data_IF_506713707842
#
_entry.id   IF_506713707842
#
_cell.length_a   1.000
_cell.length_b   1.000
_cell.length_c   1.000
_cell.angle_alpha   90.00
_cell.angle_beta   90.00
_cell.angle_gamma   90.00
#
_symmetry.space_group_name_H-M   'P 1'
#
loop_
_entity.id
_entity.type
_entity.pdbx_description
1 polymer ?
#
# COMPACT_ATOMS: atom_id res chain seq x y z
N UNK A 1 -21.88 11.78 20.04
CA UNK A 1 -21.21 10.75 20.60
C UNK A 1 -20.63 9.38 19.69
N UNK A 2 -21.75 8.71 19.47
CA UNK A 2 -21.16 7.48 18.54
C UNK A 2 -20.72 7.36 17.02
N UNK A 3 -21.20 8.66 16.38
CA UNK A 3 -21.12 8.57 15.46
C UNK A 3 -19.83 8.51 14.56
N UNK A 4 -19.04 9.96 15.85
CA UNK A 4 -17.47 10.13 15.43
C UNK A 4 -16.59 8.75 16.05
N UNK A 5 -17.42 8.07 17.14
CA UNK A 5 -16.18 6.80 17.07
C UNK A 5 -16.47 5.60 16.21
N UNK A 6 -17.58 5.34 15.59
CA UNK A 6 -17.64 4.75 14.75
C UNK A 6 -16.76 4.68 13.26
N UNK A 7 -16.57 6.13 12.70
CA UNK A 7 -15.70 7.05 12.00
C UNK A 7 -14.32 6.67 12.63
N UNK A 8 -14.05 6.53 13.71
CA UNK A 8 -12.74 6.37 13.97
C UNK A 8 -12.13 4.74 13.85
N UNK A 9 -13.01 3.62 14.48
CA UNK A 9 -13.24 2.60 13.49
C UNK A 9 -12.96 2.24 12.15
N UNK A 10 -14.05 3.18 11.53
CA UNK A 10 -13.79 2.74 10.24
C UNK A 10 -12.57 3.05 9.08
N UNK A 11 -11.56 4.34 10.11
CA UNK A 11 -10.52 4.44 9.09
C UNK A 11 -9.25 3.32 9.39
N UNK A 12 -9.51 2.46 10.46
CA UNK A 12 -8.36 1.57 10.54
C UNK A 12 -8.85 0.39 9.51
N UNK A 13 -10.26 0.04 9.32
CA UNK A 13 -10.73 -0.93 8.01
C UNK A 13 -10.60 -0.03 6.76
N UNK A 14 -10.84 0.67 6.81
CA UNK A 14 -10.13 1.32 5.45
C UNK A 14 -8.58 1.52 4.69
N UNK A 15 -7.91 1.74 6.08
CA UNK A 15 -6.77 1.86 5.66
C UNK A 15 -5.88 0.43 5.23
N UNK A 16 -6.36 -0.74 6.10
CA UNK A 16 -6.18 -2.18 5.67
C UNK A 16 -6.85 -2.26 4.25
N UNK A 17 -7.82 -2.01 3.86
CA UNK A 17 -8.08 -2.23 2.41
C UNK A 17 -6.93 -1.72 1.53
N UNK A 18 -6.82 -0.09 1.73
CA UNK A 18 -6.03 0.47 0.88
C UNK A 18 -4.64 0.09 0.73
N UNK A 19 -4.03 -0.86 1.97
CA UNK A 19 -3.12 -1.27 1.92
C UNK A 19 -2.79 -2.31 0.93
N UNK A 20 -4.15 -3.29 1.37
CA UNK A 20 -4.14 -4.54 0.26
C UNK A 20 -3.94 -4.30 -0.87
N UNK A 21 -4.35 -3.29 -1.38
CA UNK A 21 -4.65 -2.65 -3.22
C UNK A 21 -3.06 -2.46 -3.28
N UNK A 22 -2.54 -1.12 -2.57
CA UNK A 22 -1.21 -1.26 -2.52
C UNK A 22 -0.23 -2.33 -2.67
N UNK A 23 -0.63 -3.03 -1.58
CA UNK A 23 0.65 -4.40 -2.43
C UNK A 23 0.23 -5.80 -3.27
N UNK A 24 -1.14 -5.48 -3.79
CA UNK A 24 -1.71 -6.64 -5.33
C UNK A 24 -0.92 -5.38 -6.14
N UNK A 25 -0.80 -4.09 -6.38
CA UNK A 25 -0.21 -3.49 -7.44
C UNK A 25 1.44 -3.86 -6.97
N UNK A 26 2.19 -4.07 -6.08
CA UNK A 26 3.71 -4.66 -5.72
C UNK A 26 3.31 -6.08 -6.42
N UNK A 27 2.93 -7.23 -5.91
CA UNK A 27 2.11 -8.39 -6.30
C UNK A 27 2.29 -8.58 -8.08
N UNK A 28 1.67 -7.96 -8.65
CA UNK A 28 1.03 -7.50 -10.24
C UNK A 28 2.75 -7.37 -10.62
N UNK A 29 3.13 -6.86 -10.22
CA UNK A 29 4.28 -5.43 -11.12
C UNK A 29 5.70 -6.36 -10.76
N UNK A 30 5.82 -7.17 -9.63
CA UNK A 30 6.68 -8.10 -9.44
C UNK A 30 6.64 -9.54 -10.50
N UNK A 31 5.57 -9.86 -10.83
CA UNK A 31 4.74 -11.20 -11.66
C UNK A 31 5.02 -10.69 -13.06
N UNK A 32 4.35 -9.52 -13.27
CA UNK A 32 4.62 -8.92 -14.93
C UNK A 32 6.15 -8.72 -15.01
N UNK A 33 6.95 -7.76 -14.56
CA UNK A 33 8.40 -8.20 -14.39
C UNK A 33 9.21 -8.82 -14.44
N UNK A 34 8.86 -9.97 -14.40
CA UNK A 34 9.44 -11.19 -14.31
C UNK A 34 9.14 -12.12 -15.97
N UNK A 35 7.69 -11.93 -16.47
CA UNK A 35 7.06 -12.41 -17.65
C UNK A 35 7.43 -11.71 -18.50
N UNK A 36 7.77 -10.13 -18.55
CA UNK A 36 7.70 -9.33 -19.75
C UNK A 36 8.80 -9.13 -19.78
N UNK A 37 9.35 -9.57 -21.66
CA UNK A 37 10.42 -9.54 -21.88
C UNK A 37 10.56 -8.30 -22.88
N UNK A 38 11.82 -7.21 -22.81
CA UNK A 38 12.16 -6.91 -24.12
C UNK A 38 13.62 -6.67 -23.62
N UNK A 39 14.56 -5.92 -24.79
CA UNK A 39 15.72 -6.05 -25.21
C UNK A 39 16.63 -7.31 -24.46
N UNK A 40 15.83 -8.36 -24.78
CA UNK A 40 16.71 -9.61 -24.99
C UNK A 40 16.52 -9.98 -23.44
N UNK A 41 16.02 -9.46 -22.56
CA UNK A 41 15.75 -10.22 -21.00
C UNK A 41 14.53 -9.47 -20.33
N UNK A 42 14.29 -10.31 -19.05
CA UNK A 42 12.86 -9.97 -18.40
C UNK A 42 13.51 -8.86 -18.02
N UNK A 43 12.03 -7.67 -17.83
CA UNK A 43 12.65 -6.26 -17.80
C UNK A 43 12.54 -5.70 -15.97
N UNK A 44 12.24 -6.91 -15.26
CA UNK A 44 12.76 -6.90 -13.88
C UNK A 44 14.25 -7.57 -13.66
N UNK A 45 14.77 -7.29 -14.56
CA UNK A 45 16.44 -7.40 -14.93
C UNK A 45 16.83 -5.50 -15.03
N UNK A 46 16.16 -4.87 -15.13
CA UNK A 46 16.18 -3.38 -15.19
C UNK A 46 16.77 -2.64 -13.41
N UNK A 47 17.76 -2.17 -13.18
CA UNK A 47 17.46 -1.91 -12.11
C UNK A 47 16.73 -0.64 -11.41
N UNK A 48 16.28 0.54 -12.93
CA UNK A 48 14.97 1.34 -12.29
C UNK A 48 13.63 0.80 -11.72
N UNK A 49 13.55 -0.93 -12.60
CA UNK A 49 12.54 -0.41 -12.39
C UNK A 49 12.52 -1.65 -10.95
N UNK A 50 13.86 -2.35 -10.54
CA UNK A 50 13.91 -2.67 -9.05
C UNK A 50 13.38 -2.15 -7.93
N UNK A 51 14.45 -0.47 -8.45
CA UNK A 51 14.25 0.60 -7.42
C UNK A 51 12.50 0.92 -6.98
N UNK A 52 12.35 0.69 -8.61
CA UNK A 52 10.65 1.50 -8.14
C UNK A 52 9.29 0.57 -7.60
N UNK A 53 9.64 -0.89 -8.09
CA UNK A 53 9.35 -2.25 -7.23
C UNK A 53 9.49 -1.87 -5.62
N UNK A 54 10.89 -1.84 -5.71
CA UNK A 54 11.11 -1.54 -3.58
C UNK A 54 10.68 -0.52 -3.01
N UNK A 55 10.31 0.44 -3.86
CA UNK A 55 9.87 1.94 -3.48
C UNK A 55 8.05 1.74 -3.07
N UNK A 56 7.43 0.78 -3.96
CA UNK A 56 6.31 -0.08 -3.74
C UNK A 56 6.03 -0.43 -2.48
N UNK A 57 7.04 -1.35 -2.71
CA UNK A 57 6.81 -2.49 -1.00
C UNK A 57 7.24 -1.91 0.47
N UNK A 58 8.22 -1.17 -0.16
CA UNK A 58 8.36 0.13 1.23
C UNK A 58 7.09 0.62 1.75
N UNK A 59 6.50 1.20 0.94
CA UNK A 59 4.94 2.22 0.89
C UNK A 59 3.86 1.55 1.83
N UNK A 60 3.75 -0.23 1.01
CA UNK A 60 2.66 -0.77 1.88
C UNK A 60 3.07 -1.79 2.90
N UNK A 61 4.36 -1.75 3.44
CA UNK A 61 4.88 -2.05 4.22
C UNK A 61 4.66 -1.30 5.27
N UNK A 62 4.82 -0.14 5.24
CA UNK A 62 4.92 1.16 6.23
C UNK A 62 3.60 1.17 6.21
N UNK A 63 2.30 1.53 5.71
CA UNK A 63 1.29 1.20 5.84
C UNK A 63 0.31 0.48 6.30
N UNK A 64 1.14 -0.67 6.33
CA UNK A 64 0.83 -2.35 7.07
C UNK A 64 1.06 -1.93 8.72
N UNK A 65 2.09 -2.03 8.79
CA UNK A 65 2.70 -1.31 10.16
C UNK A 65 1.83 -0.03 11.16
N UNK A 66 1.40 1.11 9.72
CA UNK A 66 0.47 1.89 10.39
C UNK A 66 -0.89 1.39 10.65
N UNK A 67 -1.29 0.85 10.07
CA UNK A 67 -3.13 0.45 10.39
C UNK A 67 -3.11 0.03 11.69
N UNK A 68 -2.01 -1.34 11.72
CA UNK A 68 -1.79 -2.70 12.43
C UNK A 68 -1.65 -1.77 14.39
N UNK A 69 -1.05 -0.60 14.02
CA UNK A 69 -0.46 0.08 15.16
C UNK A 69 -1.95 0.46 15.85
N UNK A 70 -3.05 1.14 15.00
CA UNK A 70 -3.84 1.86 15.28
C UNK A 70 -4.78 0.83 16.16
N UNK A 71 -5.24 -0.41 14.85
CA UNK A 71 -6.05 -1.79 15.27
C UNK A 71 -5.28 -2.24 16.54
N UNK A 72 -4.05 -2.67 16.70
CA UNK A 72 -3.33 -2.48 18.39
C UNK A 72 -4.25 -1.81 19.57
N UNK A 73 -3.76 -0.89 19.40
CA UNK A 73 -4.48 0.39 20.44
C UNK A 73 -6.11 0.03 20.56
N UNK A 74 -7.09 0.29 19.46
CA UNK A 74 -8.38 -0.13 19.42
C UNK A 74 -8.81 -1.15 20.20
N UNK A 75 -7.71 -2.50 20.04
CA UNK A 75 -8.73 -3.82 20.42
C UNK A 75 -7.95 -3.57 22.10
N UNK A 76 -7.14 -3.23 22.20
CA UNK A 76 -6.20 -2.86 23.93
C UNK A 76 -7.59 -1.83 24.83
N UNK A 77 -8.24 -0.89 23.84
CA UNK A 77 -8.61 0.01 24.20
C UNK A 77 -8.06 1.29 24.59
N UNK A 78 -7.12 1.18 24.30
CA UNK A 78 -6.15 2.88 24.39
C UNK A 78 -6.44 3.77 23.52
N UNK A 79 -6.72 4.87 23.81
CA UNK A 79 -6.28 6.26 22.65
C UNK A 79 -5.81 6.05 21.01
N UNK A 80 -6.37 6.24 20.17
CA UNK A 80 -6.01 5.28 18.72
C UNK A 80 -6.55 6.20 18.06
N UNK A 81 -7.06 7.51 17.94
CA UNK A 81 -8.05 8.11 16.74
C UNK A 81 -6.80 8.71 16.18
N UNK A 82 -5.97 9.57 16.48
CA UNK A 82 -4.55 9.90 15.65
C UNK A 82 -4.14 8.84 14.91
N UNK A 83 -3.53 7.69 15.63
CA UNK A 83 -3.26 6.78 14.56
C UNK A 83 -3.85 6.25 13.80
N UNK A 84 -5.21 6.33 14.16
CA UNK A 84 -6.32 5.66 12.93
C UNK A 84 -6.31 7.21 11.84
N UNK A 85 -6.63 8.11 11.98
CA UNK A 85 -6.37 9.04 11.43
C UNK A 85 -4.81 9.27 10.42
N UNK A 86 -4.02 8.99 10.95
CA UNK A 86 -2.76 8.79 9.90
C UNK A 86 -2.25 7.82 9.34
N UNK A 87 -2.96 6.55 10.23
CA UNK A 87 -3.06 5.34 9.15
C UNK A 87 -3.94 5.62 7.48
N UNK A 88 -5.37 6.03 7.69
CA UNK A 88 -6.06 6.44 6.98
C UNK A 88 -5.70 7.00 5.63
N UNK A 89 -4.76 8.43 6.27
CA UNK A 89 -4.09 9.54 5.38
C UNK A 89 -2.69 8.95 4.38
N UNK A 90 -1.98 7.96 5.15
CA UNK A 90 -0.91 7.32 4.27
C UNK A 90 -0.97 6.62 3.58
N UNK A 91 -1.63 5.11 3.89
CA UNK A 91 -2.77 4.26 2.95
C UNK A 91 -3.33 4.64 2.00
N UNK A 92 -4.54 5.35 1.97
CA UNK A 92 -4.74 5.91 0.84
C UNK A 92 -4.19 6.58 -0.55
N UNK A 93 -2.87 7.63 0.31
CA UNK A 93 -2.02 8.35 -0.42
C UNK A 93 -1.31 7.22 -1.12
N UNK A 94 -0.90 6.64 -0.76
CA UNK A 94 0.16 5.18 -1.51
C UNK A 94 -0.35 4.11 -1.97
N UNK A 95 -1.35 3.97 -2.10
CA UNK A 95 -2.71 3.09 -2.55
C UNK A 95 -2.37 4.08 -3.87
N UNK A 96 -2.49 4.81 -4.34
CA UNK A 96 -2.68 5.69 -5.63
C UNK A 96 -1.63 6.11 -5.98
N UNK A 97 -0.43 6.03 -5.04
CA UNK A 97 1.27 6.30 -5.77
C UNK A 97 1.62 4.59 -6.32
N UNK A 98 1.43 4.09 -5.72
CA UNK A 98 1.64 2.30 -5.82
C UNK A 98 0.52 2.01 -7.30
N UNK A 99 -0.23 2.26 -7.52
CA UNK A 99 -1.23 2.24 -8.52
C UNK A 99 -0.83 3.01 -10.18
N UNK A 100 -0.40 3.86 -9.34
CA UNK A 100 0.53 4.84 -10.57
C UNK A 100 1.42 4.25 -11.32
N UNK A 101 2.37 3.99 -10.10
CA UNK A 101 3.84 3.07 -10.40
C UNK A 101 3.66 1.78 -11.10
N UNK A 102 2.90 1.32 -10.98
CA UNK A 102 2.35 -0.35 -11.61
C UNK A 102 1.99 0.06 -12.88
N UNK A 103 1.28 0.96 -13.13
CA UNK A 103 0.93 1.37 -14.49
C UNK A 103 2.19 1.70 -15.16
N UNK A 104 3.14 2.14 -14.84
CA UNK A 104 4.15 2.16 -15.34
C UNK A 104 5.30 1.41 -15.55
N UNK A 105 4.89 0.33 -14.67
CA UNK A 105 5.65 -1.40 -14.67
C UNK A 105 4.87 -2.11 -16.11
N UNK A 106 3.58 -1.66 -16.41
CA UNK A 106 3.19 -2.44 -16.97
C UNK A 106 2.97 -2.09 -18.41
N UNK A 107 3.02 -0.87 -18.38
CA UNK A 107 3.40 0.30 -19.83
C UNK A 107 2.01 0.48 -20.33
N UNK A 108 2.40 0.98 -21.85
CA UNK A 108 1.12 0.91 -22.76
C UNK A 108 0.37 -0.81 -23.17
N UNK A 109 -0.39 -1.22 -22.76
CA UNK A 109 -0.72 -2.37 -23.03
C UNK A 109 -1.81 -2.22 -24.09
#
# INVERSE_FOLDING_TARGET
AQFLRILDEGRVAIAALATGLAQGCVDESVAYAKERHAFGKPIGANQALQFKIADMELRAHTARLSWRDAASRLVHGEPFKKEAALAKLYSSTIAVDNARDATQVHGGY
#
